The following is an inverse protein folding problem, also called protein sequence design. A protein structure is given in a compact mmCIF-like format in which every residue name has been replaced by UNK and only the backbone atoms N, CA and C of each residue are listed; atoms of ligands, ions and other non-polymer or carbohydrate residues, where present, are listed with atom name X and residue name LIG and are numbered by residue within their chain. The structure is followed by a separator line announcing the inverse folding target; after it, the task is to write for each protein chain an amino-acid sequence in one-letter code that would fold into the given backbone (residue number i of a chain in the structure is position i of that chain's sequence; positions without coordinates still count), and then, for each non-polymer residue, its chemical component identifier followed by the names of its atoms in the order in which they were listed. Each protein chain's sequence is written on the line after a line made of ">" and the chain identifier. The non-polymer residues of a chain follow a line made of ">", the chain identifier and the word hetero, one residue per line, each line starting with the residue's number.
data_IF_120254547821
#
_entry.id   IF_120254547821
#
_cell.length_a   1.000
_cell.length_b   1.000
_cell.length_c   1.000
_cell.angle_alpha   90.00
_cell.angle_beta   90.00
_cell.angle_gamma   90.00
#
_symmetry.space_group_name_H-M   'P 1'
#
loop_
_entity.id
_entity.type
_entity.pdbx_description
1 polymer ?
#
# COMPACT_ATOMS: atom_id res chain seq x y z
N UNK A 1 -4.85 -10.51 21.39
CA UNK A 1 -4.91 -9.08 20.45
C UNK A 1 -5.74 -7.72 20.59
N UNK A 2 -5.09 -6.62 21.25
CA UNK A 2 -6.11 -5.49 21.36
C UNK A 2 -7.13 -5.19 20.44
N UNK A 3 -8.36 -4.68 20.55
CA UNK A 3 -9.21 -4.82 19.95
C UNK A 3 -9.10 -2.75 19.26
N UNK A 4 -7.69 -2.86 18.43
CA UNK A 4 -7.09 -1.62 18.38
C UNK A 4 -8.22 -0.67 17.05
N UNK A 5 -8.94 -1.99 16.43
CA UNK A 5 -9.62 -1.10 15.71
C UNK A 5 -11.35 -1.74 15.45
N UNK A 6 -11.65 -1.31 16.64
CA UNK A 6 -13.11 -2.06 17.47
C UNK A 6 -13.97 -1.46 16.87
N UNK A 7 -14.61 -1.16 15.48
CA UNK A 7 -15.86 -1.17 15.06
C UNK A 7 -15.27 -0.17 13.86
N UNK A 8 -14.49 0.45 13.57
CA UNK A 8 -13.84 1.23 12.51
C UNK A 8 -14.05 0.43 11.68
N UNK A 9 -14.58 1.02 10.45
CA UNK A 9 -14.99 0.79 9.33
C UNK A 9 -13.84 0.80 7.64
N UNK A 10 -13.40 -0.17 7.26
CA UNK A 10 -12.36 -0.28 6.99
C UNK A 10 -12.51 -0.38 4.87
N UNK A 11 -12.20 0.71 4.62
CA UNK A 11 -12.19 -0.29 2.99
C UNK A 11 -10.97 -0.60 2.68
N UNK A 12 -10.68 -1.34 2.07
CA UNK A 12 -9.74 -2.00 1.60
C UNK A 12 -10.00 -2.54 0.03
N UNK A 13 -8.99 -1.94 -0.88
CA UNK A 13 -8.67 -2.50 -2.75
C UNK A 13 -8.44 -3.41 -2.44
N UNK A 14 -8.45 -3.80 -4.12
CA UNK A 14 -7.74 -5.53 -4.47
C UNK A 14 -6.93 -6.18 -3.32
N UNK A 15 -8.90 -6.43 -2.92
CA UNK A 15 -8.74 -7.66 -1.13
C UNK A 15 -8.60 -8.36 -1.75
N UNK A 16 -8.76 -9.61 -2.91
CA UNK A 16 -8.23 -10.73 -3.10
C UNK A 16 -6.60 -10.73 -3.37
N UNK A 17 -6.52 -10.10 -3.62
CA UNK A 17 -4.35 -9.74 -4.54
C UNK A 17 -3.56 -9.25 -3.18
N UNK A 18 -2.40 -9.56 -3.94
CA UNK A 18 -1.16 -8.72 -2.86
C UNK A 18 -1.69 -8.76 -1.97
N UNK A 19 -2.14 -7.77 -0.89
CA UNK A 19 -1.72 -7.58 0.71
C UNK A 19 -3.01 -7.60 1.27
N UNK A 20 -3.92 -7.82 0.50
CA UNK A 20 -5.79 -7.87 0.43
C UNK A 20 -6.09 -9.31 1.66
N UNK A 21 -5.82 -10.57 1.36
CA UNK A 21 -6.27 -11.11 2.07
C UNK A 21 -5.57 -11.27 3.31
N UNK A 22 -4.05 -10.99 3.96
CA UNK A 22 -3.68 -11.01 4.89
C UNK A 22 -4.02 -9.59 5.53
N UNK A 23 -4.59 -8.53 5.08
CA UNK A 23 -5.24 -7.38 5.89
C UNK A 23 -6.56 -7.80 6.05
N UNK A 24 -7.05 -8.51 5.23
CA UNK A 24 -8.59 -8.82 5.72
C UNK A 24 -8.56 -9.57 7.39
N UNK A 25 -7.80 -10.72 7.41
CA UNK A 25 -7.51 -11.44 8.55
C UNK A 25 -6.67 -10.69 9.69
N UNK A 26 -6.07 -9.89 9.56
CA UNK A 26 -5.25 -8.73 10.75
C UNK A 26 -6.56 -7.90 11.38
N UNK A 27 -6.86 -7.34 10.55
CA UNK A 27 -8.15 -6.09 10.44
C UNK A 27 -9.15 -6.42 11.39
N UNK A 28 -10.11 -7.96 10.60
CA UNK A 28 -11.01 -8.60 11.41
C UNK A 28 -10.85 -9.10 12.61
N UNK A 29 -9.97 -9.53 13.16
CA UNK A 29 -9.03 -9.84 14.51
C UNK A 29 -9.11 -8.77 15.49
N UNK A 30 -8.24 -7.86 14.76
CA UNK A 30 -8.62 -6.16 15.37
C UNK A 30 -9.84 -5.74 15.89
N UNK A 31 -11.29 -6.29 15.12
CA UNK A 31 -12.32 -5.52 15.50
C UNK A 31 -12.98 -4.78 14.29
N UNK A 32 -12.58 -4.96 13.30
CA UNK A 32 -12.53 -3.78 12.38
C UNK A 32 -14.04 -4.51 11.45
N UNK A 33 -14.72 -3.44 10.62
CA UNK A 33 -15.70 -3.83 9.72
C UNK A 33 -14.91 -3.62 8.21
N UNK A 34 -14.74 -4.75 8.25
CA UNK A 34 -13.34 -4.70 6.49
C UNK A 34 -14.68 -4.74 5.12
N UNK A 35 -14.88 -3.74 4.87
CA UNK A 35 -15.52 -3.41 2.99
C UNK A 35 -14.39 -3.77 1.97
N UNK A 36 -14.28 -4.77 1.39
CA UNK A 36 -13.79 -5.25 0.54
C UNK A 36 -14.40 -4.85 -1.12
N UNK A 37 -13.09 -4.10 -1.64
CA UNK A 37 -13.26 -4.14 -2.96
C UNK A 37 -12.44 -4.89 -4.19
N UNK A 38 -12.72 -5.29 -5.28
CA UNK A 38 -12.05 -6.05 -6.14
C UNK A 38 -11.78 -5.60 -7.99
N UNK A 39 -12.82 -4.66 -7.69
CA UNK A 39 -12.93 -3.93 -8.92
C UNK A 39 -12.27 -3.31 -9.57
N UNK A 40 -11.98 -2.89 -11.31
CA UNK A 40 -11.06 -2.33 -11.84
C UNK A 40 -10.97 -0.73 -11.84
N UNK A 41 -10.11 -0.66 -10.80
CA UNK A 41 -10.19 1.32 -9.96
C UNK A 41 -9.08 2.13 -11.26
N UNK A 42 -8.80 1.52 -12.76
CA UNK A 42 -8.55 2.34 -13.40
C UNK A 42 -9.10 3.11 -14.32
N UNK A 43 -10.49 2.81 -14.45
CA UNK A 43 -11.67 3.53 -14.44
C UNK A 43 -11.97 4.65 -13.81
N UNK A 44 -12.50 6.15 -14.20
CA UNK A 44 -12.25 7.32 -13.82
C UNK A 44 -13.54 7.63 -12.51
N UNK A 45 -14.71 6.48 -13.07
CA UNK A 45 -15.65 7.01 -11.91
C UNK A 45 -15.95 5.74 -10.93
N UNK A 46 -15.19 4.77 -11.06
CA UNK A 46 -15.02 4.09 -10.34
C UNK A 46 -14.62 3.64 -8.53
N UNK A 47 -13.73 4.58 -8.76
CA UNK A 47 -13.11 4.60 -7.04
C UNK A 47 -14.06 5.69 -6.31
N UNK A 48 -14.92 6.42 -6.79
CA UNK A 48 -15.66 7.88 -6.46
C UNK A 48 -17.16 6.79 -6.38
N UNK A 49 -17.76 6.08 -7.33
CA UNK A 49 -18.99 5.30 -6.87
C UNK A 49 -18.56 3.75 -5.92
N UNK A 50 -17.16 3.35 -5.64
CA UNK A 50 -16.66 2.48 -5.14
C UNK A 50 -16.81 3.43 -3.13
N UNK A 51 -16.30 4.49 -2.74
CA UNK A 51 -16.62 4.92 -1.70
C UNK A 51 -17.77 5.90 -1.65
N UNK A 52 -19.00 5.91 -2.34
CA UNK A 52 -20.28 6.37 -2.36
C UNK A 52 -20.78 4.78 -1.74
N UNK A 53 -21.20 3.98 -2.50
CA UNK A 53 -21.33 2.69 -1.77
C UNK A 53 -20.67 1.68 -0.43
N UNK A 54 -19.69 2.80 -0.21
CA UNK A 54 -19.16 2.12 1.40
C UNK A 54 -19.84 2.53 2.27
N UNK A 55 -20.20 3.87 1.93
CA UNK A 55 -21.28 4.82 3.00
C UNK A 55 -19.99 5.34 3.94
N UNK A 56 -19.92 5.56 5.06
CA UNK A 56 -18.96 5.37 6.47
C UNK A 56 -16.97 5.00 5.97
N UNK A 57 -16.67 5.62 5.61
CA UNK A 57 -15.34 4.86 5.56
C UNK A 57 -14.22 5.78 6.91
N UNK A 58 -13.83 5.28 8.11
CA UNK A 58 -13.06 5.61 8.72
C UNK A 58 -11.50 5.59 8.73
N UNK A 59 -11.25 4.23 7.81
CA UNK A 59 -9.92 4.20 7.39
C UNK A 59 -10.12 3.71 5.92
N UNK A 60 -9.25 4.20 4.75
CA UNK A 60 -8.67 3.50 3.59
C UNK A 60 -7.46 2.91 3.84
N UNK A 61 -7.57 1.29 2.79
CA UNK A 61 -6.37 1.09 2.78
C UNK A 61 -6.35 1.08 1.42
N UNK A 62 -5.25 1.66 0.60
CA UNK A 62 -5.23 1.44 -0.67
C UNK A 62 -4.08 0.49 -0.95
N UNK A 63 -4.29 -0.30 -1.48
CA UNK A 63 -3.61 -1.71 -2.20
C UNK A 63 -4.00 -1.92 -3.07
N UNK A 64 -2.65 -1.19 -4.14
CA UNK A 64 -3.00 -1.14 -5.42
C UNK A 64 -1.37 -1.55 -5.60
N UNK A 65 -1.55 -2.53 -6.69
CA UNK A 65 -0.24 -3.49 -7.56
C UNK A 65 -0.79 -2.75 -8.90
N UNK A 66 0.52 -3.11 -9.69
CA UNK A 66 0.88 -3.30 -11.15
C UNK A 66 1.80 -4.32 -11.55
N UNK A 67 2.18 -4.78 -12.45
CA UNK A 67 2.94 -5.48 -12.95
C UNK A 67 4.10 -4.83 -12.69
N UNK A 68 5.23 -5.27 -11.69
CA UNK A 68 6.52 -4.59 -11.96
C UNK A 68 7.76 -4.27 -12.76
N UNK A 69 7.52 -5.14 -14.14
CA UNK A 69 8.03 -4.79 -14.84
C UNK A 69 9.40 -5.16 -15.36
N UNK A 70 10.11 -6.06 -14.38
CA UNK A 70 11.23 -6.12 -13.78
C UNK A 70 11.99 -6.82 -15.20
N UNK A 71 13.13 -6.50 -15.11
CA UNK A 71 13.98 -6.91 -16.41
C UNK A 71 14.13 -6.17 -17.85
N UNK A 72 12.99 -5.09 -18.00
CA UNK A 72 12.48 -4.68 -19.25
C UNK A 72 13.97 -3.20 -18.75
N UNK A 73 15.05 -2.81 -19.64
CA UNK A 73 15.74 -1.51 -19.58
C UNK A 73 14.95 -0.85 -19.88
N UNK A 74 15.60 0.13 -19.53
CA UNK A 74 14.90 1.93 -19.62
C UNK A 74 14.56 1.97 -21.04
N UNK A 75 15.49 1.42 -22.31
CA UNK A 75 15.64 1.68 -23.50
C UNK A 75 14.43 0.96 -24.26
N UNK A 76 13.77 -0.17 -23.54
CA UNK A 76 12.63 -1.02 -23.89
C UNK A 76 11.98 -0.89 -23.16
N UNK A 77 11.70 -0.01 -22.73
CA UNK A 77 10.30 0.19 -21.88
C UNK A 77 9.39 0.98 -22.57
N UNK A 78 7.90 0.63 -22.90
CA UNK A 78 6.82 1.26 -23.85
C UNK A 78 6.25 2.27 -22.83
N UNK A 79 5.87 3.35 -23.55
CA UNK A 79 4.79 4.22 -23.34
C UNK A 79 3.49 3.34 -22.91
N UNK A 80 3.58 2.41 -23.21
CA UNK A 80 2.01 1.31 -22.15
C UNK A 80 2.68 1.12 -21.27
N UNK A 81 3.61 0.46 -20.70
CA UNK A 81 4.77 -0.05 -19.53
C UNK A 81 4.23 0.95 -18.56
N UNK A 82 4.73 1.93 -19.32
CA UNK A 82 5.35 3.52 -18.71
C UNK A 82 3.84 3.69 -17.54
N UNK A 83 2.72 3.72 -18.79
CA UNK A 83 1.17 4.36 -18.36
C UNK A 83 0.36 3.19 -17.45
N UNK A 84 0.68 2.29 -17.75
CA UNK A 84 0.03 0.81 -17.00
C UNK A 84 0.27 0.92 -15.45
N UNK A 85 1.76 0.82 -15.17
CA UNK A 85 2.16 1.46 -13.86
C UNK A 85 1.47 2.90 -12.99
N UNK A 86 1.45 3.84 -13.56
CA UNK A 86 0.39 4.95 -13.08
C UNK A 86 -0.89 4.50 -13.19
N UNK A 87 -1.60 4.08 -14.16
CA UNK A 87 -3.15 3.68 -14.04
C UNK A 87 -3.34 2.82 -13.01
N UNK A 88 -2.52 2.03 -12.64
CA UNK A 88 -3.32 1.15 -11.87
C UNK A 88 -2.88 1.49 -9.97
N UNK A 89 -1.97 2.22 -10.02
CA UNK A 89 -0.93 2.54 -8.65
C UNK A 89 -1.34 4.19 -8.25
N UNK A 90 -1.58 4.92 -9.27
CA UNK A 90 -1.16 6.78 -8.57
C UNK A 90 -2.51 7.09 -9.20
N UNK A 91 -2.71 6.84 -10.51
CA UNK A 91 -4.70 7.07 -10.27
C UNK A 91 -5.45 6.94 -9.90
N UNK A 92 -5.57 5.96 -9.35
CA UNK A 92 -6.54 5.63 -8.18
C UNK A 92 -6.14 6.01 -6.80
N UNK A 93 -5.07 5.72 -6.34
CA UNK A 93 -4.70 6.21 -5.17
C UNK A 93 -5.59 7.83 -5.11
N UNK A 94 -5.06 8.53 -6.23
CA UNK A 94 -5.70 10.65 -6.36
C UNK A 94 -6.93 10.19 -6.07
N UNK A 95 -7.89 9.17 -6.79
CA UNK A 95 -9.15 9.46 -6.89
C UNK A 95 -9.52 9.02 -5.92
N UNK A 96 -9.39 8.07 -5.05
CA UNK A 96 -9.32 7.52 -3.63
C UNK A 96 -9.70 8.13 -2.72
N UNK A 97 -8.30 8.88 -2.79
CA UNK A 97 -8.42 10.13 -1.61
C UNK A 97 -9.17 11.40 -1.56
N UNK A 98 -9.88 11.75 -3.36
CA UNK A 98 -10.29 12.57 -3.36
C UNK A 98 -11.79 12.80 -2.90
N UNK A 99 -12.34 11.08 -3.43
CA UNK A 99 -13.38 10.82 -2.83
C UNK A 99 -13.54 10.68 -1.50
N UNK A 100 -12.76 9.99 -0.61
CA UNK A 100 -13.22 9.79 0.74
C UNK A 100 -12.86 10.98 1.87
N UNK A 101 -11.94 12.16 1.41
CA UNK A 101 -11.55 13.02 2.13
C UNK A 101 -13.14 13.91 2.35
N UNK A 102 -13.64 14.23 1.70
CA UNK A 102 -14.98 14.84 1.90
C UNK A 102 -15.48 14.79 3.28
N UNK A 103 -16.20 13.49 3.44
CA UNK A 103 -16.43 12.99 4.93
C UNK A 103 -15.47 12.77 5.84
N UNK A 104 -14.17 12.56 5.68
CA UNK A 104 -13.29 12.46 6.77
C UNK A 104 -12.76 13.81 7.42
N UNK A 105 -12.84 15.00 6.47
CA UNK A 105 -12.61 16.10 7.00
C UNK A 105 -14.06 16.70 7.82
N UNK A 106 -15.33 16.20 6.88
CA UNK A 106 -16.62 16.45 7.81
C UNK A 106 -16.80 16.15 9.33
N UNK A 107 -16.20 14.94 9.63
CA UNK A 107 -15.65 14.03 11.19
C UNK A 107 -14.67 14.62 11.83
N UNK A 108 -13.91 15.46 11.04
CA UNK A 108 -12.49 15.89 11.32
C UNK A 108 -12.18 14.15 12.18
N UNK A 109 -11.18 13.06 11.42
CA UNK A 109 -11.02 12.09 11.76
C UNK A 109 -10.96 11.02 10.28
N UNK A 110 -10.39 10.85 10.46
CA UNK A 110 -9.68 9.64 9.11
C UNK A 110 -8.22 9.14 9.12
N UNK A 111 -8.30 7.88 8.52
CA UNK A 111 -6.79 7.14 8.47
C UNK A 111 -6.78 6.37 6.81
N UNK A 112 -5.69 7.07 6.27
CA UNK A 112 -5.18 6.60 5.05
C UNK A 112 -4.02 5.90 5.00
N UNK A 113 -4.13 4.45 4.46
CA UNK A 113 -2.96 3.84 4.83
C UNK A 113 -2.16 3.08 3.20
N UNK A 114 -1.34 3.29 2.99
CA UNK A 114 -1.37 3.36 1.24
C UNK A 114 0.30 1.50 1.26
N UNK A 115 -0.49 0.75 0.93
CA UNK A 115 0.64 -0.34 0.84
C UNK A 115 1.66 0.24 -0.69
N UNK A 116 3.11 0.89 -0.45
CA UNK A 116 3.81 1.43 -1.48
C UNK A 116 5.38 0.22 -1.43
N UNK A 117 6.08 0.91 -1.98
CA UNK A 117 7.28 -0.09 -2.41
C UNK A 117 8.70 0.35 -1.75
N UNK A 118 9.49 0.10 -1.03
CA UNK A 118 10.77 0.67 -0.84
C UNK A 118 11.67 0.93 -2.16
N UNK A 119 11.24 0.03 -3.02
CA UNK A 119 11.94 0.73 -4.36
C UNK A 119 11.80 2.21 -4.66
N UNK A 120 10.70 2.88 -4.43
CA UNK A 120 10.71 4.49 -4.51
C UNK A 120 11.45 5.23 -3.45
N UNK A 121 12.37 4.58 -2.24
CA UNK A 121 13.28 5.04 -1.52
C UNK A 121 14.96 4.68 -1.90
N UNK A 122 14.75 3.38 -2.79
CA UNK A 122 15.89 2.97 -3.18
C UNK A 122 16.13 2.19 -4.72
N UNK A 123 16.67 3.02 -5.66
CA UNK A 123 16.41 2.76 -7.13
C UNK A 123 16.91 1.04 -7.46
N UNK A 124 16.61 0.54 -8.19
CA UNK A 124 16.48 -0.92 -8.73
C UNK A 124 17.15 -1.06 -10.25
N UNK A 125 17.73 -1.94 -10.77
CA UNK A 125 17.82 -1.81 -12.17
C UNK A 125 16.88 -2.63 -12.72
N UNK A 126 16.34 -2.19 -13.88
CA UNK A 126 15.10 -2.66 -14.66
C UNK A 126 13.75 -2.81 -14.00
N UNK A 127 13.23 -1.60 -13.41
CA UNK A 127 12.31 -1.44 -12.71
C UNK A 127 11.86 0.13 -12.74
N UNK A 128 12.47 0.59 -13.56
CA UNK A 128 11.65 1.71 -13.89
C UNK A 128 10.80 2.49 -13.72
N UNK A 129 9.53 2.29 -14.46
CA UNK A 129 8.20 2.11 -14.38
C UNK A 129 7.96 2.31 -13.36
N UNK A 130 7.40 1.05 -13.05
CA UNK A 130 7.33 0.93 -11.35
C UNK A 130 8.14 1.31 -10.35
N UNK A 131 9.30 2.04 -9.96
CA UNK A 131 9.99 2.83 -9.11
C UNK A 131 9.38 3.83 -8.97
N UNK A 132 9.18 4.45 -10.39
CA UNK A 132 8.61 6.30 -10.62
C UNK A 132 7.05 6.35 -9.86
N UNK A 133 6.66 5.28 -10.36
CA UNK A 133 4.91 5.49 -9.80
C UNK A 133 4.89 5.16 -8.34
N UNK A 134 6.04 4.49 -7.81
CA UNK A 134 5.72 4.44 -6.20
C UNK A 134 6.46 5.34 -5.75
N UNK A 135 7.68 6.10 -6.49
CA UNK A 135 8.24 7.35 -5.79
C UNK A 135 7.10 8.46 -5.89
N UNK A 136 6.23 8.28 -6.91
CA UNK A 136 4.51 9.65 -6.96
C UNK A 136 3.64 9.14 -5.92
N UNK A 137 4.17 7.68 -5.46
CA UNK A 137 2.97 7.78 -4.49
C UNK A 137 3.41 8.19 -3.13
N UNK A 138 4.86 8.01 -2.95
CA UNK A 138 5.44 8.72 -1.57
C UNK A 138 5.31 9.87 -1.81
N UNK A 139 5.19 10.69 -2.88
CA UNK A 139 5.37 12.37 -2.85
C UNK A 139 3.98 13.03 -2.68
N UNK A 140 2.83 11.89 -3.26
CA UNK A 140 1.74 12.33 -2.65
C UNK A 140 1.57 12.40 -1.64
N UNK A 141 1.81 11.14 -0.63
CA UNK A 141 1.35 10.69 0.40
C UNK A 141 1.81 11.98 1.77
N UNK A 142 3.37 12.10 0.97
CA UNK A 142 3.59 13.21 1.93
C UNK A 142 3.17 14.51 2.18
N UNK A 143 2.97 14.66 0.54
CA UNK A 143 2.02 16.21 0.48
C UNK A 143 0.89 16.45 1.28
N UNK A 144 0.21 15.09 0.71
CA UNK A 144 -1.34 14.88 1.55
C UNK A 144 -1.55 14.83 3.04
N UNK A 145 -0.46 14.26 3.39
CA UNK A 145 -0.52 14.32 4.95
C UNK A 145 -0.23 15.50 5.43
N UNK A 146 0.25 16.30 5.20
CA UNK A 146 0.39 17.31 5.59
C UNK A 146 -0.73 18.16 5.09
N UNK A 147 -1.33 18.11 4.34
CA UNK A 147 -2.18 19.36 3.62
C UNK A 147 -3.43 18.86 4.70
N UNK A 148 -3.78 17.84 5.19
CA UNK A 148 -5.28 17.02 5.95
C UNK A 148 -4.94 16.77 7.51
N UNK A 149 -3.64 17.00 7.61
CA UNK A 149 -3.08 16.73 9.18
C UNK A 149 -4.20 17.69 10.63
N UNK A 150 -4.11 19.46 9.56
CA UNK A 150 -5.54 19.90 10.91
C UNK A 150 -6.72 19.47 10.65
N UNK A 151 -7.22 18.92 9.62
CA UNK A 151 -8.04 17.72 9.97
C UNK A 151 -8.05 16.52 10.63
N UNK A 152 -7.41 16.38 11.37
CA UNK A 152 -6.97 15.20 12.16
C UNK A 152 -7.46 14.25 11.01
N UNK A 153 -6.99 13.62 9.85
CA UNK A 153 -6.56 13.15 9.11
C UNK A 153 -5.08 12.51 9.23
N UNK A 154 -4.81 11.33 8.87
CA UNK A 154 -3.60 10.85 9.10
C UNK A 154 -3.37 9.88 7.71
N UNK A 155 -2.35 10.31 6.53
CA UNK A 155 -1.88 9.52 5.50
C UNK A 155 -0.51 8.90 5.64
N UNK A 156 -0.14 7.93 5.80
CA UNK A 156 0.67 6.86 5.36
C UNK A 156 1.10 5.80 4.39
N UNK A 157 2.24 5.76 4.16
CA UNK A 157 2.85 4.65 3.21
C UNK A 157 3.63 3.94 3.56
N UNK A 158 3.59 2.63 3.96
CA UNK A 158 4.17 1.29 3.88
C UNK A 158 5.41 1.06 2.98
N UNK A 159 6.73 1.49 2.92
CA UNK A 159 7.43 1.16 1.75
C UNK A 159 7.87 0.04 2.08
N UNK A 160 7.24 -1.31 1.22
CA UNK A 160 7.45 -2.74 1.50
C UNK A 160 8.91 -2.98 0.49
N UNK A 161 9.55 -4.01 1.17
CA UNK A 161 10.40 -4.79 -0.13
C UNK A 161 10.59 -6.15 0.78
N UNK A 162 10.50 -7.55 -0.27
CA UNK A 162 10.85 -8.64 0.45
C UNK A 162 9.52 -9.15 1.95
N UNK A 163 8.69 -9.02 1.20
CA UNK A 163 7.20 -9.14 1.91
C UNK A 163 6.32 -10.33 1.22
N UNK A 164 6.01 -11.36 1.66
CA UNK A 164 5.43 -12.62 1.14
C UNK A 164 4.81 -11.87 1.08
N UNK A 165 4.01 -12.22 -0.81
CA UNK A 165 2.49 -12.02 -1.22
C UNK A 165 2.83 -12.51 -2.45
N UNK A 166 1.45 -13.14 -3.49
CA UNK A 166 1.53 -13.85 -4.45
C UNK A 166 1.98 -13.34 -5.81
N UNK A 167 1.90 -12.24 -5.63
CA UNK A 167 2.54 -11.07 -6.83
C UNK A 167 3.75 -11.28 -7.33
N UNK A 168 4.31 -10.94 -6.26
CA UNK A 168 6.34 -10.82 -6.54
C UNK A 168 6.70 -12.42 -5.61
N UNK A 169 6.07 -12.52 -4.71
CA UNK A 169 7.24 -13.62 -4.35
C UNK A 169 6.41 -14.91 -4.24
N UNK A 170 5.98 -15.66 -5.58
CA UNK A 170 5.10 -16.72 -5.49
C UNK A 170 6.17 -17.70 -5.07
N UNK A 171 5.13 -19.03 -4.18
CA UNK A 171 5.68 -20.35 -3.83
C UNK A 171 7.03 -20.54 -4.31
N UNK A 172 7.05 -20.98 -6.04
CA UNK A 172 7.78 -21.32 -7.18
C UNK A 172 9.07 -20.61 -6.96
N UNK A 173 9.23 -19.42 -6.91
CA UNK A 173 10.16 -18.28 -6.52
C UNK A 173 11.05 -18.53 -5.55
N UNK A 174 9.71 -18.68 -4.42
CA UNK A 174 10.73 -18.80 -3.23
C UNK A 174 11.61 -20.36 -2.38
N UNK A 175 11.07 -20.93 -2.96
CA UNK A 175 11.62 -22.29 -3.00
C UNK A 175 12.94 -22.82 -3.58
N UNK A 176 13.18 -22.15 -4.72
CA UNK A 176 14.78 -21.33 -5.39
C UNK A 176 15.70 -21.19 -4.64
N UNK A 177 17.19 -21.82 -4.66
CA UNK A 177 17.90 -21.87 -3.94
C UNK A 177 18.68 -20.72 -4.24
N UNK A 178 18.37 -20.48 -5.46
CA UNK A 178 19.20 -19.01 -6.18
C UNK A 178 18.50 -17.79 -5.26
N UNK A 179 17.00 -17.52 -5.22
CA UNK A 179 16.33 -16.98 -4.60
C UNK A 179 16.85 -16.52 -2.99
N UNK A 180 16.20 -17.88 -2.11
CA UNK A 180 17.27 -17.51 -1.15
C UNK A 180 18.27 -17.26 -0.84
N UNK A 181 19.78 -17.83 -1.42
CA UNK A 181 20.96 -17.44 -1.38
C UNK A 181 20.97 -15.31 -1.94
N UNK A 182 20.24 -15.08 -2.80
CA UNK A 182 20.10 -13.91 -2.74
C UNK A 182 19.63 -13.21 -1.77
N UNK A 183 18.14 -13.67 -1.45
CA UNK A 183 17.77 -13.29 -0.13
C UNK A 183 18.67 -12.58 1.15
N UNK A 184 19.32 -14.32 1.65
CA UNK A 184 20.33 -13.90 2.76
C UNK A 184 21.61 -12.67 2.31
N UNK A 185 21.91 -12.23 1.19
CA UNK A 185 22.59 -11.40 0.84
C UNK A 185 21.88 -9.89 0.86
N UNK A 186 20.90 -9.63 0.41
CA UNK A 186 20.74 -8.57 0.22
C UNK A 186 19.76 -8.03 1.13
N UNK A 187 18.92 -8.96 2.05
CA UNK A 187 18.40 -8.34 3.68
C UNK A 187 19.28 -8.90 4.91
N UNK A 188 19.18 -7.66 5.67
CA UNK A 188 19.76 -7.91 6.59
C UNK A 188 19.15 -8.85 7.80
N UNK A 189 17.62 -9.03 7.96
CA UNK A 189 17.21 -10.05 8.03
C UNK A 189 16.88 -11.06 8.16
N UNK A 190 17.64 -11.61 6.58
CA UNK A 190 17.80 -12.93 6.07
C UNK A 190 16.58 -13.56 5.52
N UNK A 191 16.12 -13.16 5.52
CA UNK A 191 14.12 -14.07 5.14
C UNK A 191 12.80 -12.93 4.46
N UNK A 192 12.07 -13.13 4.29
CA UNK A 192 11.25 -12.22 3.99
C UNK A 192 10.60 -12.16 5.12
N UNK A 193 9.72 -11.04 5.49
CA UNK A 193 8.57 -10.66 6.25
C UNK A 193 7.31 -11.32 5.96
N UNK A 194 6.28 -11.95 6.94
CA UNK A 194 5.42 -12.91 6.63
C UNK A 194 4.20 -11.70 5.89
N UNK A 195 2.97 -11.99 5.24
CA UNK A 195 1.74 -10.98 4.90
C UNK A 195 1.60 -10.73 6.79
N UNK A 196 1.35 -11.67 7.52
CA UNK A 196 0.98 -11.36 8.41
C UNK A 196 1.33 -9.94 9.15
N UNK A 197 2.97 -10.18 9.24
CA UNK A 197 3.61 -9.20 9.99
C UNK A 197 3.41 -7.49 9.36
N UNK A 198 3.59 -7.37 7.89
CA UNK A 198 2.99 -6.40 7.40
C UNK A 198 1.89 -5.89 7.53
N UNK A 199 1.18 -6.58 7.66
CA UNK A 199 -0.91 -6.22 8.05
C UNK A 199 -0.91 -5.74 9.74
N UNK A 200 0.29 -6.39 10.19
CA UNK A 200 0.08 -5.85 11.60
C UNK A 200 0.19 -4.51 11.51
N UNK A 201 1.47 -4.34 11.05
CA UNK A 201 1.70 -2.35 11.00
C UNK A 201 1.01 -1.73 10.48
N UNK A 202 0.55 -1.94 9.32
CA UNK A 202 -0.43 -1.63 8.47
C UNK A 202 -1.81 -1.70 9.85
N UNK A 203 -2.15 -2.29 10.54
CA UNK A 203 -3.18 -1.91 11.63
C UNK A 203 -2.85 -1.44 12.70
N UNK A 204 -1.63 -0.96 13.09
CA UNK A 204 -0.79 -0.19 14.15
C UNK A 204 -1.49 1.02 13.08
N UNK A 205 -0.92 1.89 11.61
CA UNK A 205 -1.22 2.68 11.43
C UNK A 205 -2.58 3.24 11.06
N UNK A 206 -3.49 2.04 11.11
CA UNK A 206 -5.00 2.22 10.99
C UNK A 206 -5.22 2.82 12.46
N UNK A 207 -4.87 2.30 13.48
CA UNK A 207 -5.02 2.87 14.58
C UNK A 207 -5.11 4.05 15.68
N UNK A 208 -5.62 4.48 16.37
CA UNK A 208 -5.44 5.97 17.13
C UNK A 208 -4.12 5.82 17.61
N UNK A 209 -3.16 4.71 17.96
CA UNK A 209 -2.14 4.45 18.50
C UNK A 209 -1.10 5.30 17.47
N UNK A 210 -1.39 5.90 15.95
CA UNK A 210 -0.53 6.07 15.44
C UNK A 210 -0.61 7.37 14.85
N UNK A 211 -1.29 8.20 15.64
CA UNK A 211 -1.81 9.84 15.47
C UNK A 211 -1.15 10.30 15.24
N UNK A 212 0.23 10.67 15.72
CA UNK A 212 1.30 11.48 15.67
C UNK A 212 2.31 10.99 14.58
N UNK A 213 1.84 9.88 13.25
CA UNK A 213 2.15 9.69 12.40
C UNK A 213 1.41 10.56 10.90
N UNK A 214 2.15 11.52 10.24
CA UNK A 214 1.93 11.89 9.16
C UNK A 214 2.75 12.35 8.13
N UNK A 215 2.23 12.13 7.22
CA UNK A 215 2.82 11.79 5.16
C UNK A 215 3.74 11.34 5.45
N UNK A 216 4.28 10.22 6.25
CA UNK A 216 5.26 9.52 6.23
C UNK A 216 5.26 7.85 5.81
N UNK A 217 6.59 7.88 4.51
CA UNK A 217 7.29 6.41 3.68
C UNK A 217 7.80 5.83 4.31
N UNK A 218 6.92 5.04 4.96
CA UNK A 218 8.35 4.21 6.81
C UNK A 218 8.79 2.98 5.54
N UNK A 219 9.81 2.67 5.78
CA UNK A 219 10.45 1.18 4.71
C UNK A 219 9.87 0.05 5.99
N UNK A 220 9.48 -1.11 5.25
CA UNK A 220 9.40 -2.19 5.52
C UNK A 220 10.00 -3.15 4.51
N UNK A 221 11.36 -3.90 5.24
CA UNK A 221 11.95 -4.49 4.48
C UNK A 221 13.22 -5.35 5.23
N UNK A 222 13.42 -5.51 6.38
CA UNK A 222 14.20 -5.90 6.75
C UNK A 222 15.65 -5.45 6.87
N UNK A 223 15.88 -4.43 6.57
CA UNK A 223 16.79 -3.31 6.35
C UNK A 223 17.96 -3.59 4.97
N UNK A 224 16.68 -3.66 3.92
CA UNK A 224 16.99 -3.76 2.65
C UNK A 224 17.07 -2.11 2.34
N UNK A 225 16.62 -1.22 2.69
CA UNK A 225 16.72 0.34 2.93
C UNK A 225 16.21 0.75 4.28
N UNK A 226 16.72 1.57 4.74
CA UNK A 226 17.06 2.63 5.87
C UNK A 226 16.11 3.84 5.85
N UNK A 227 15.39 4.22 4.40
CA UNK A 227 15.40 6.00 4.23
C UNK A 227 14.59 5.95 2.82
#
# INVERSE_FOLDING_TARGET
>A
MSQSLAGKRVLLTQADDYMGPATIKVFEAAGAVVMTDTSDLTEVSRCQALVEASGTVDVLIANLASPNFSGIHATDLTDSDWSCAFDMMVHPLHRLCRAVLPQMKERRRGKIVVYGSAVALRGLKTVTAYSAARAAQVGYVQSLGVEVAPDNIQVNLIAQNYVENPVYYPPELREKESFQRSLARQVPLGRLATAEEDAKFAAFLASDDSDFFVGQAIPFSGGWTQR
#
